data_IF_018476525821
#
_entry.id   IF_018476525821
#
_cell.length_a   1.000
_cell.length_b   1.000
_cell.length_c   1.000
_cell.angle_alpha   90.00
_cell.angle_beta   90.00
_cell.angle_gamma   90.00
#
_symmetry.space_group_name_H-M   'P 1'
#
loop_
_entity.id
_entity.type
_entity.pdbx_description
1 polymer ?
#
# COMPACT_ATOMS: atom_id res chain seq x y z
N UNK A 1 15.29 16.84 25.77
CA UNK A 1 15.41 16.05 25.18
C UNK A 1 16.93 15.37 24.99
N UNK A 2 16.64 14.61 25.20
CA UNK A 2 18.22 13.70 24.71
C UNK A 2 18.15 13.07 22.98
N UNK A 3 19.02 14.15 22.70
CA UNK A 3 19.43 13.30 21.54
C UNK A 3 20.89 12.65 21.56
N UNK A 4 21.38 11.65 21.01
CA UNK A 4 22.08 11.03 21.00
C UNK A 4 22.81 10.97 19.61
N UNK A 5 24.41 11.45 19.76
CA UNK A 5 25.04 11.79 18.21
C UNK A 5 25.37 10.23 18.03
N UNK A 6 25.01 8.72 18.77
CA UNK A 6 25.87 7.89 17.96
C UNK A 6 24.48 6.75 17.36
N UNK A 7 25.11 6.28 16.72
CA UNK A 7 24.10 5.91 15.80
C UNK A 7 23.33 4.11 16.69
N UNK A 8 21.91 4.69 16.76
CA UNK A 8 21.64 3.37 17.93
C UNK A 8 21.65 2.14 17.06
N UNK A 9 21.63 1.60 18.25
CA UNK A 9 21.96 -0.61 17.81
C UNK A 9 20.42 -0.58 17.10
N UNK A 10 20.47 -1.10 16.20
CA UNK A 10 19.19 -1.69 15.50
C UNK A 10 18.47 -2.43 16.54
N UNK A 11 18.70 -3.21 17.32
CA UNK A 11 17.44 -3.66 18.49
C UNK A 11 17.28 -3.22 19.42
N UNK A 12 17.99 -1.77 19.83
CA UNK A 12 17.87 -1.02 20.91
C UNK A 12 16.78 -0.05 20.49
N UNK A 13 15.61 0.10 21.61
CA UNK A 13 14.76 1.04 21.18
C UNK A 13 14.38 2.34 22.25
N UNK A 14 14.58 3.33 21.79
CA UNK A 14 14.73 4.49 22.47
C UNK A 14 13.06 5.17 22.33
N UNK A 15 13.12 5.84 23.45
CA UNK A 15 11.52 6.50 23.07
C UNK A 15 10.98 7.29 21.83
N UNK A 16 10.57 7.02 20.92
CA UNK A 16 10.28 7.95 19.59
C UNK A 16 9.66 8.75 19.95
N UNK A 17 9.57 10.04 19.12
CA UNK A 17 8.69 11.40 19.08
C UNK A 17 7.59 11.20 18.43
N UNK A 18 7.46 9.76 17.75
CA UNK A 18 6.01 10.04 16.94
C UNK A 18 5.82 8.37 16.45
N UNK A 19 4.80 8.12 16.30
CA UNK A 19 4.36 7.02 15.98
C UNK A 19 3.36 6.90 14.33
N UNK A 20 3.81 5.97 13.62
CA UNK A 20 3.30 6.33 12.19
C UNK A 20 1.52 5.32 12.49
N UNK A 21 0.40 6.92 12.61
CA UNK A 21 -0.62 6.34 12.36
C UNK A 21 -1.76 5.63 11.12
N UNK A 22 -0.97 6.80 10.18
CA UNK A 22 -1.71 6.24 9.07
C UNK A 22 -1.25 6.15 7.95
N UNK A 23 -1.55 5.68 6.63
CA UNK A 23 -0.78 5.97 5.60
C UNK A 23 -1.63 6.66 4.44
N UNK A 24 -2.30 7.76 3.50
CA UNK A 24 -3.20 7.62 3.08
C UNK A 24 -2.81 7.42 1.51
N UNK A 25 -3.77 7.28 0.75
CA UNK A 25 -3.99 7.18 -0.62
C UNK A 25 -5.04 8.23 -0.94
N UNK A 26 -4.51 9.12 -2.27
CA UNK A 26 -5.80 9.51 -2.92
C UNK A 26 -6.19 8.92 -3.80
N UNK A 27 -7.61 9.32 -4.48
CA UNK A 27 -8.42 8.84 -4.89
C UNK A 27 -9.40 9.75 -5.00
N UNK A 28 -9.82 8.89 -6.53
CA UNK A 28 -11.46 9.75 -7.22
C UNK A 28 -12.42 9.58 -6.61
N UNK A 29 -12.73 8.41 -5.95
CA UNK A 29 -13.68 7.38 -5.26
C UNK A 29 -13.20 7.25 -4.00
N UNK A 30 -13.83 6.96 -2.91
CA UNK A 30 -13.27 6.42 -1.45
C UNK A 30 -13.47 4.95 -1.43
N UNK A 31 -14.94 4.29 -2.19
CA UNK A 31 -15.66 3.06 -1.87
C UNK A 31 -14.72 2.22 -2.63
N UNK A 32 -14.45 2.23 -4.03
CA UNK A 32 -14.01 1.52 -4.77
C UNK A 32 -12.80 1.12 -3.90
N UNK A 33 -11.73 1.85 -3.87
CA UNK A 33 -10.24 1.79 -3.35
C UNK A 33 -10.98 0.87 -1.73
N UNK A 34 -11.04 1.56 -1.09
CA UNK A 34 -11.33 0.83 0.62
C UNK A 34 -11.51 -0.38 -0.04
N UNK A 35 -12.92 -0.60 0.11
CA UNK A 35 -13.26 -1.92 -0.11
C UNK A 35 -12.06 -2.82 -1.20
N UNK A 36 -11.18 -2.52 -2.45
CA UNK A 36 -10.30 -3.25 -2.37
C UNK A 36 -9.17 -3.31 -1.81
N UNK A 37 -8.64 -2.91 -1.16
CA UNK A 37 -7.40 -2.47 0.06
C UNK A 37 -8.11 -3.31 1.30
N UNK A 38 -9.52 -3.51 1.93
CA UNK A 38 -10.17 -4.03 2.59
C UNK A 38 -10.05 -5.69 2.32
N UNK A 39 -10.18 -6.21 0.97
CA UNK A 39 -10.46 -7.47 0.74
C UNK A 39 -8.68 -7.74 0.62
N UNK A 40 -8.41 -6.97 0.07
CA UNK A 40 -6.81 -7.76 -0.17
C UNK A 40 -5.52 -7.49 1.21
N UNK A 41 -5.93 -6.83 1.94
CA UNK A 41 -5.38 -7.06 3.23
C UNK A 41 -6.01 -7.88 4.58
N UNK A 42 -7.00 -7.59 4.16
CA UNK A 42 -8.31 -8.00 5.14
C UNK A 42 -8.44 -7.25 6.73
N UNK A 43 -8.45 -5.65 6.43
CA UNK A 43 -8.77 -4.82 7.74
C UNK A 43 -10.04 -4.48 7.14
N UNK A 44 -11.00 -4.49 8.25
CA UNK A 44 -11.75 -3.80 8.17
C UNK A 44 -12.09 -2.57 8.27
N UNK A 45 -13.15 -1.71 7.47
CA UNK A 45 -13.03 -0.38 6.93
C UNK A 45 -13.98 -0.14 8.60
N UNK A 46 -13.31 0.83 9.13
CA UNK A 46 -13.77 1.73 9.88
C UNK A 46 -14.89 2.97 9.82
N UNK A 47 -14.38 3.94 8.57
CA UNK A 47 -15.05 4.68 8.14
C UNK A 47 -15.19 4.82 6.73
N UNK A 48 -16.39 5.21 6.22
CA UNK A 48 -16.46 5.00 4.67
C UNK A 48 -17.36 6.28 4.48
N UNK A 49 -17.20 7.13 4.00
CA UNK A 49 -17.97 8.36 3.46
C UNK A 49 -17.23 9.00 2.04
N UNK A 50 -18.08 9.90 1.18
CA UNK A 50 -17.64 10.31 0.40
C UNK A 50 -16.35 10.75 0.05
N UNK A 51 -16.02 11.56 1.25
CA UNK A 51 -14.68 12.33 1.03
C UNK A 51 -13.48 11.82 1.63
N UNK A 52 -13.91 10.31 2.64
CA UNK A 52 -12.75 9.46 3.43
C UNK A 52 -13.27 8.66 3.58
N UNK A 53 -12.22 7.67 3.50
CA UNK A 53 -12.44 6.09 4.13
C UNK A 53 -10.90 6.02 5.08
N UNK A 54 -11.56 4.93 6.15
CA UNK A 54 -10.35 4.97 6.96
C UNK A 54 -10.78 2.70 7.42
N UNK A 55 -9.34 2.07 7.13
CA UNK A 55 -9.15 0.74 7.28
C UNK A 55 -7.86 0.51 8.59
N UNK A 56 -8.67 0.08 9.68
CA UNK A 56 -8.23 -0.27 10.93
C UNK A 56 -7.02 -1.43 10.59
N UNK A 57 -5.73 -1.31 10.41
CA UNK A 57 -4.56 -2.37 10.57
C UNK A 57 -3.95 -2.76 11.61
N UNK A 58 -3.10 -3.80 11.97
CA UNK A 58 -2.93 -4.11 13.03
C UNK A 58 -1.18 -3.32 13.45
N UNK A 59 -1.01 -2.65 12.82
CA UNK A 59 0.13 -1.30 13.43
C UNK A 59 -0.33 -0.18 13.18
N UNK A 60 -1.19 0.26 12.14
CA UNK A 60 -1.65 1.68 11.65
C UNK A 60 -2.85 1.87 10.65
N UNK A 61 -3.42 2.76 10.18
CA UNK A 61 -4.50 2.43 9.48
C UNK A 61 -3.96 2.73 7.93
N UNK A 62 -4.78 2.56 6.63
CA UNK A 62 -4.48 3.05 5.76
C UNK A 62 -5.27 3.64 5.48
N UNK A 63 -5.74 4.95 5.17
CA UNK A 63 -6.40 6.24 4.74
C UNK A 63 -7.02 6.58 3.70
N UNK A 64 -8.19 6.74 2.94
CA UNK A 64 -8.14 6.94 1.56
C UNK A 64 -9.09 8.30 1.55
N UNK A 65 -8.13 9.45 0.88
CA UNK A 65 -8.93 10.57 0.62
C UNK A 65 -9.23 11.09 -0.73
N UNK A 66 -10.42 11.38 -0.64
CA UNK A 66 -10.91 12.03 -2.17
C UNK A 66 -9.91 13.59 -2.17
N UNK A 67 -9.74 13.53 -3.70
CA UNK A 67 -8.90 14.53 -4.17
C UNK A 67 -9.44 14.79 -5.49
N UNK A 68 -10.45 15.89 -5.78
CA UNK A 68 -10.84 16.04 -7.23
C UNK A 68 -9.88 15.76 -8.37
N UNK A 69 -8.62 16.49 -8.29
CA UNK A 69 -8.19 16.48 -9.41
C UNK A 69 -6.99 15.36 -9.67
N UNK A 70 -7.27 14.04 -8.90
CA UNK A 70 -6.56 13.35 -8.84
C UNK A 70 -5.80 12.35 -9.90
N UNK A 71 -4.48 12.69 -10.07
CA UNK A 71 -3.96 11.92 -11.11
C UNK A 71 -3.35 10.60 -11.11
N UNK A 72 -3.87 9.82 -11.86
CA UNK A 72 -3.14 8.34 -11.51
C UNK A 72 -1.87 7.90 -12.01
N UNK A 73 -1.14 7.58 -10.84
CA UNK A 73 0.48 7.58 -10.75
C UNK A 73 0.96 6.92 -12.40
N UNK A 74 2.10 7.16 -12.83
CA UNK A 74 2.72 6.55 -14.21
C UNK A 74 3.79 5.65 -14.25
N UNK A 75 4.08 5.10 -12.59
CA UNK A 75 4.95 4.10 -13.17
C UNK A 75 4.65 3.14 -13.09
N UNK A 76 5.09 2.02 -13.54
CA UNK A 76 6.43 1.79 -14.17
C UNK A 76 6.84 2.32 -15.67
N UNK A 77 5.59 2.73 -16.43
CA UNK A 77 5.15 3.31 -17.75
C UNK A 77 6.29 4.05 -17.62
N UNK A 78 6.24 5.52 -16.62
CA UNK A 78 7.05 6.54 -16.46
C UNK A 78 7.50 7.41 -15.50
N UNK A 79 7.95 7.97 -15.31
CA UNK A 79 7.94 9.25 -14.05
C UNK A 79 8.55 7.93 -13.07
N UNK A 80 8.67 8.71 -11.60
CA UNK A 80 8.60 8.23 -10.23
C UNK A 80 7.75 7.45 -9.77
N UNK A 81 7.81 6.16 -8.93
CA UNK A 81 6.70 6.12 -7.94
C UNK A 81 6.74 6.23 -6.88
N UNK A 82 7.70 7.43 -6.23
CA UNK A 82 7.75 7.65 -4.82
C UNK A 82 7.07 6.45 -3.78
N UNK A 83 6.12 6.35 -3.50
CA UNK A 83 5.85 5.09 -2.52
C UNK A 83 5.03 4.34 -3.20
N UNK A 84 5.01 2.82 -2.87
CA UNK A 84 4.77 1.90 -3.34
C UNK A 84 4.27 0.64 -2.00
N UNK A 85 3.56 0.08 -2.02
CA UNK A 85 3.26 -1.13 -1.53
C UNK A 85 4.28 -2.25 -1.61
N UNK A 86 4.90 -3.28 -0.52
CA UNK A 86 4.94 -4.35 -1.29
C UNK A 86 4.51 -5.89 -0.26
N UNK A 87 3.51 -6.40 -0.87
CA UNK A 87 2.48 -7.58 -0.23
C UNK A 87 3.86 -8.80 -0.28
N UNK A 88 4.01 -9.11 1.15
CA UNK A 88 4.25 -10.90 1.10
C UNK A 88 3.03 -11.61 1.39
N UNK A 89 3.16 -12.34 -0.12
CA UNK A 89 1.79 -13.43 -0.25
C UNK A 89 3.02 -14.48 -0.60
N UNK A 90 2.27 -15.91 -0.27
CA UNK A 90 2.46 -17.21 -0.82
C UNK A 90 2.86 -17.94 -2.03
N UNK A 91 1.88 -17.03 -2.88
CA UNK A 91 1.55 -17.71 -4.43
C UNK A 91 1.26 -16.55 -5.13
N UNK A 92 2.31 -15.77 -5.50
CA UNK A 92 2.20 -14.81 -6.05
C UNK A 92 1.46 -14.78 -7.72
N UNK A 93 1.64 -15.71 -8.68
CA UNK A 93 0.56 -16.26 -9.07
C UNK A 93 -1.61 -15.78 -8.89
N UNK A 94 -1.35 -16.77 -8.32
CA UNK A 94 -2.55 -16.60 -7.90
C UNK A 94 -3.22 -15.80 -6.70
N UNK A 95 -2.60 -14.99 -6.06
CA UNK A 95 -2.62 -13.74 -5.47
C UNK A 95 -2.77 -12.58 -6.64
N UNK A 96 -2.12 -12.42 -7.68
CA UNK A 96 -2.23 -11.37 -8.63
C UNK A 96 -3.61 -11.37 -9.06
N UNK A 97 -4.20 -12.74 -9.80
CA UNK A 97 -4.82 -13.19 -10.63
C UNK A 97 -6.15 -12.58 -9.24
N UNK A 98 -6.17 -13.25 -8.14
CA UNK A 98 -7.32 -12.74 -7.37
C UNK A 98 -7.69 -11.16 -7.34
N UNK A 99 -6.37 -10.24 -7.03
CA UNK A 99 -5.93 -8.88 -7.25
C UNK A 99 -6.74 -8.30 -8.49
N UNK A 100 -6.67 -8.90 -9.88
CA UNK A 100 -7.21 -8.43 -10.80
C UNK A 100 -8.59 -8.74 -10.70
N UNK A 101 -9.74 -9.58 -10.34
CA UNK A 101 -10.55 -10.18 -10.07
C UNK A 101 -11.44 -8.87 -9.05
N UNK A 102 -10.64 -8.28 -8.43
CA UNK A 102 -10.97 -7.11 -7.36
C UNK A 102 -10.80 -6.00 -7.87
N UNK A 103 -10.34 -5.81 -8.54
CA UNK A 103 -10.55 -4.55 -9.72
C UNK A 103 -9.03 -3.96 -10.00
N UNK A 104 -7.72 -4.74 -9.55
CA UNK A 104 -6.46 -3.96 -9.88
C UNK A 104 -6.17 -4.60 -11.21
N UNK A 105 -4.95 -3.83 -11.65
CA UNK A 105 -4.62 -4.19 -13.11
C UNK A 105 -3.09 -4.57 -13.19
N UNK A 106 -2.80 -5.10 -14.27
CA UNK A 106 -1.79 -5.80 -14.18
C UNK A 106 -0.32 -5.30 -15.06
N UNK A 107 0.48 -5.04 -14.25
CA UNK A 107 1.07 -3.87 -15.50
C UNK A 107 1.94 -5.21 -16.66
N UNK A 108 1.42 -4.39 -17.78
CA UNK A 108 1.60 -5.32 -19.17
C UNK A 108 3.44 -5.72 -18.99
N UNK A 109 4.25 -4.84 -18.94
CA UNK A 109 5.68 -4.75 -19.12
C UNK A 109 6.24 -5.03 -17.57
N UNK A 110 6.14 -6.34 -16.63
CA UNK A 110 6.97 -6.61 -15.53
C UNK A 110 8.69 -6.12 -15.84
N UNK A 111 8.67 -5.08 -14.32
CA UNK A 111 10.11 -4.93 -14.10
C UNK A 111 10.88 -6.05 -13.94
N UNK A 112 10.85 -7.00 -13.02
CA UNK A 112 11.35 -7.99 -12.42
C UNK A 112 10.63 -9.15 -12.62
N UNK A 113 11.50 -10.68 -12.19
CA UNK A 113 10.83 -11.37 -12.92
C UNK A 113 10.58 -12.54 -11.18
N UNK A 114 11.11 -11.77 -10.31
CA UNK A 114 10.59 -12.31 -8.52
C UNK A 114 9.79 -11.66 -8.29
N UNK A 115 9.08 -10.74 -8.78
CA UNK A 115 8.20 -10.03 -8.20
C UNK A 115 6.76 -9.48 -9.26
N UNK A 116 5.52 -9.33 -8.60
CA UNK A 116 4.72 -8.56 -9.69
C UNK A 116 4.47 -7.31 -9.36
N UNK A 117 3.97 -6.83 -10.39
CA UNK A 117 3.88 -5.11 -10.10
C UNK A 117 2.16 -5.08 -10.56
N UNK A 118 1.12 -4.21 -10.02
CA UNK A 118 0.20 -4.18 -10.06
C UNK A 118 -0.11 -2.39 -9.76
N UNK A 119 -1.27 -2.23 -10.27
CA UNK A 119 -1.91 -1.14 -9.80
C UNK A 119 -3.15 -1.36 -9.21
N UNK A 120 -3.55 -0.68 -8.11
CA UNK A 120 -4.71 -0.76 -7.65
C UNK A 120 -5.74 0.21 -8.44
N UNK A 121 -7.25 0.06 -7.95
CA UNK A 121 -8.13 0.72 -9.00
C UNK A 121 -8.07 2.16 -9.09
N UNK A 122 -7.19 2.70 -7.77
CA UNK A 122 -7.03 4.63 -8.17
C UNK A 122 -5.81 4.78 -9.01
N UNK A 123 -5.05 3.73 -9.37
CA UNK A 123 -3.61 3.41 -10.22
C UNK A 123 -2.13 3.27 -9.27
N UNK A 124 -2.50 3.32 -8.03
CA UNK A 124 -1.41 3.39 -6.92
C UNK A 124 -0.51 1.94 -7.25
N UNK A 125 0.67 1.88 -7.68
CA UNK A 125 1.33 0.60 -8.32
C UNK A 125 1.74 -0.42 -6.50
N UNK A 126 1.40 -1.17 -7.06
CA UNK A 126 1.99 -2.11 -5.67
C UNK A 126 2.64 -3.55 -6.16
N UNK A 127 3.32 -4.14 -5.66
CA UNK A 127 4.25 -5.06 -5.39
C UNK A 127 3.78 -6.33 -4.73
N UNK A 128 3.79 -7.95 -5.52
CA UNK A 128 3.67 -9.08 -4.58
C UNK A 128 4.39 -9.61 -4.35
N UNK A 129 5.58 -9.57 -3.17
CA UNK A 129 6.68 -10.56 -3.33
C UNK A 129 6.45 -11.60 -1.99
N UNK A 130 7.51 -12.49 -2.54
CA UNK A 130 7.47 -13.99 -1.99
C UNK A 130 7.16 -13.90 -0.14
N UNK A 131 6.44 -14.25 0.18
CA UNK A 131 6.99 -14.24 1.72
C UNK A 131 8.05 -14.80 2.22
N UNK A 132 8.49 -15.78 1.99
CA UNK A 132 9.65 -16.12 2.44
C UNK A 132 10.98 -15.25 2.94
N UNK A 133 10.98 -14.36 1.43
CA UNK A 133 11.27 -13.35 1.76
C UNK A 133 11.57 -12.39 2.79
N UNK A 134 10.45 -12.57 3.64
CA UNK A 134 10.31 -11.40 4.57
C UNK A 134 10.34 -12.29 5.99
N UNK A 135 11.03 -13.36 6.16
CA UNK A 135 10.65 -14.12 7.77
C UNK A 135 9.45 -15.14 7.73
#
# INVERSE_FOLDING_TARGET
MTTTNSTPDPTSTSAPLARLAMITLDATETEPLARFWSEVLGWPIAHLTEEYAMLTGPSHALGIGTIPDHQRPSWPDRGAKQFHFDLAVEDLEAVAERCVQLGAERVEEQPGETWIVLRDPAGHPFCLTDAANWG
#
